data_IF_071873191081
#
_entry.id   IF_071873191081
#
_cell.length_a   1.000
_cell.length_b   1.000
_cell.length_c   1.000
_cell.angle_alpha   90.00
_cell.angle_beta   90.00
_cell.angle_gamma   90.00
#
_symmetry.space_group_name_H-M   'P 1'
#
loop_
_entity.id
_entity.type
_entity.pdbx_description
1 polymer ?
#
# COMPACT_ATOMS: atom_id res chain seq x y z
N UNK A 1 37.09 61.44 -30.90
CA UNK A 1 36.32 62.73 -31.82
C UNK A 1 36.57 64.01 -32.06
N UNK A 2 36.47 65.15 -31.20
CA UNK A 2 37.12 66.29 -31.69
C UNK A 2 38.47 66.64 -31.99
N UNK A 3 39.16 65.74 -31.25
CA UNK A 3 40.59 65.79 -31.58
C UNK A 3 40.68 64.83 -32.55
N UNK A 4 40.08 64.14 -33.07
CA UNK A 4 40.54 63.29 -34.13
C UNK A 4 40.09 63.73 -35.68
N UNK A 5 39.19 64.76 -35.60
CA UNK A 5 39.03 66.19 -36.67
C UNK A 5 39.88 67.10 -36.81
N UNK A 6 41.14 67.20 -35.57
CA UNK A 6 41.48 67.86 -35.76
C UNK A 6 41.27 69.22 -35.04
N UNK A 7 40.06 69.39 -34.50
CA UNK A 7 39.12 70.54 -34.16
C UNK A 7 39.56 70.86 -32.52
N UNK A 8 39.45 72.42 -31.83
CA UNK A 8 40.15 72.63 -30.81
C UNK A 8 38.74 71.66 -29.35
N UNK A 9 39.46 71.35 -28.92
CA UNK A 9 39.37 70.66 -27.89
C UNK A 9 39.63 71.59 -26.40
N UNK A 10 39.62 72.41 -26.35
CA UNK A 10 39.61 74.03 -25.18
C UNK A 10 38.16 73.83 -24.95
N UNK A 11 36.96 74.49 -23.70
CA UNK A 11 36.57 74.68 -23.10
C UNK A 11 35.98 73.79 -22.81
N UNK A 12 34.03 74.10 -22.10
CA UNK A 12 33.43 73.26 -21.40
C UNK A 12 33.01 72.44 -21.86
N UNK A 13 32.31 71.12 -21.37
CA UNK A 13 31.71 70.00 -21.80
C UNK A 13 30.59 70.51 -23.41
N UNK A 14 29.60 71.66 -22.64
CA UNK A 14 28.64 71.88 -23.66
C UNK A 14 28.90 72.60 -25.09
N UNK A 15 30.17 73.34 -24.54
CA UNK A 15 30.73 74.33 -26.12
C UNK A 15 31.25 73.15 -26.71
N UNK A 16 31.89 72.13 -26.13
CA UNK A 16 32.50 71.28 -27.14
C UNK A 16 31.36 70.30 -27.79
N UNK A 17 30.52 69.81 -26.85
CA UNK A 17 29.38 68.84 -27.73
C UNK A 17 28.56 69.89 -28.54
N UNK A 18 28.66 71.13 -28.73
CA UNK A 18 28.08 72.05 -30.14
C UNK A 18 28.86 71.89 -31.16
N UNK A 19 30.13 72.22 -30.47
CA UNK A 19 31.24 72.17 -31.50
C UNK A 19 31.24 70.82 -32.24
N UNK A 20 31.34 69.98 -31.70
CA UNK A 20 31.43 68.53 -32.43
C UNK A 20 30.03 67.84 -32.82
N UNK A 21 28.96 68.89 -32.62
CA UNK A 21 27.55 68.85 -33.66
C UNK A 21 27.52 69.50 -34.99
N UNK A 22 27.96 71.31 -34.50
CA UNK A 22 28.31 71.79 -36.10
C UNK A 22 29.30 70.63 -36.80
N UNK A 23 30.18 70.24 -36.83
CA UNK A 23 31.05 69.53 -37.86
C UNK A 23 30.95 68.27 -38.37
N UNK A 24 30.12 67.30 -37.59
CA UNK A 24 29.24 66.24 -37.80
C UNK A 24 28.59 67.17 -39.15
N UNK A 25 27.38 67.83 -38.69
CA UNK A 25 26.80 68.36 -39.63
C UNK A 25 27.59 69.30 -41.38
N UNK A 26 28.76 69.64 -40.96
CA UNK A 26 29.80 69.97 -42.28
C UNK A 26 29.79 69.12 -42.74
N UNK A 27 29.85 67.90 -42.11
CA UNK A 27 30.70 66.23 -42.97
C UNK A 27 29.13 65.81 -43.25
N UNK A 28 28.56 66.53 -43.58
CA UNK A 28 26.95 65.67 -43.84
C UNK A 28 26.76 64.52 -43.07
N UNK A 29 27.14 63.92 -41.78
CA UNK A 29 26.68 63.28 -40.60
C UNK A 29 25.84 63.68 -39.83
N UNK A 30 24.65 63.02 -40.45
CA UNK A 30 23.55 63.18 -38.98
C UNK A 30 23.97 63.41 -37.58
N UNK A 31 23.92 64.68 -36.64
CA UNK A 31 24.51 64.28 -35.36
C UNK A 31 23.93 63.12 -34.08
N UNK A 32 22.63 63.75 -34.85
CA UNK A 32 21.57 62.73 -33.56
C UNK A 32 21.76 61.04 -33.47
N UNK A 33 22.52 60.80 -35.05
CA UNK A 33 23.15 59.73 -35.45
C UNK A 33 24.56 58.84 -34.82
N UNK A 34 25.23 59.75 -34.79
CA UNK A 34 26.58 59.83 -34.80
C UNK A 34 26.63 59.79 -33.02
N UNK A 35 25.91 60.90 -32.94
CA UNK A 35 25.97 60.60 -30.25
C UNK A 35 25.83 58.90 -29.78
N UNK A 36 25.43 58.48 -31.07
CA UNK A 36 24.22 57.01 -30.25
C UNK A 36 25.89 55.77 -30.25
N UNK A 37 26.89 56.06 -31.24
CA UNK A 37 28.29 55.21 -31.02
C UNK A 37 28.62 54.51 -29.78
N UNK A 38 28.51 55.23 -28.56
CA UNK A 38 28.37 54.66 -27.13
C UNK A 38 28.04 53.17 -27.09
N UNK A 39 28.07 52.57 -28.17
CA UNK A 39 27.09 51.48 -28.17
C UNK A 39 27.99 50.12 -27.42
N UNK A 40 29.49 50.25 -27.44
CA UNK A 40 30.09 49.97 -26.39
C UNK A 40 30.47 49.60 -24.69
N UNK A 41 29.69 50.96 -24.54
CA UNK A 41 29.22 51.03 -23.28
C UNK A 41 28.15 50.75 -22.64
N UNK A 42 26.73 50.15 -23.83
CA UNK A 42 25.81 49.66 -23.79
C UNK A 42 26.16 48.08 -23.33
N UNK A 43 26.83 47.67 -24.32
CA UNK A 43 27.36 46.26 -24.53
C UNK A 43 27.66 46.02 -22.78
N UNK A 44 28.75 46.62 -22.40
CA UNK A 44 29.15 46.51 -21.17
C UNK A 44 28.20 46.52 -20.09
N UNK A 45 26.82 47.26 -20.19
CA UNK A 45 26.18 47.29 -19.43
C UNK A 45 25.46 45.97 -19.19
N UNK A 46 24.97 45.66 -20.53
CA UNK A 46 23.98 44.32 -20.52
C UNK A 46 24.65 43.28 -19.98
N UNK A 47 26.39 43.47 -20.56
CA UNK A 47 27.07 42.07 -20.03
C UNK A 47 26.96 42.11 -18.38
N UNK A 48 27.42 43.20 -17.79
CA UNK A 48 27.20 42.79 -16.52
C UNK A 48 25.92 42.76 -15.89
N UNK A 49 24.68 42.64 -16.47
CA UNK A 49 23.48 42.85 -15.92
C UNK A 49 23.06 41.35 -16.16
N UNK A 50 23.41 40.95 -17.08
CA UNK A 50 23.53 39.40 -17.58
C UNK A 50 24.05 38.54 -16.47
N UNK A 51 25.32 38.83 -16.49
CA UNK A 51 26.35 38.28 -15.60
C UNK A 51 25.65 38.09 -13.94
N UNK A 52 25.09 39.23 -13.82
CA UNK A 52 24.70 39.36 -12.48
C UNK A 52 23.18 38.86 -11.92
N UNK A 53 22.55 38.59 -13.39
CA UNK A 53 21.42 37.92 -13.18
C UNK A 53 21.36 36.38 -13.59
N UNK A 54 22.17 35.88 -13.85
CA UNK A 54 22.84 34.67 -14.14
C UNK A 54 23.41 34.02 -12.69
N UNK A 55 24.38 34.92 -12.13
CA UNK A 55 24.98 34.43 -10.75
C UNK A 55 24.05 34.56 -9.70
N UNK A 56 22.74 35.69 -9.75
CA UNK A 56 21.44 34.93 -8.74
C UNK A 56 20.79 34.30 -8.93
N UNK A 57 20.37 33.42 -10.24
CA UNK A 57 19.90 32.59 -10.45
C UNK A 57 20.39 31.40 -10.39
N UNK A 58 21.66 31.25 -10.25
CA UNK A 58 22.48 29.86 -10.09
C UNK A 58 23.03 29.84 -8.11
N UNK A 59 22.79 31.30 -7.42
CA UNK A 59 23.03 30.78 -6.52
C UNK A 59 21.39 30.65 -5.37
N UNK A 60 20.08 31.35 -6.83
CA UNK A 60 18.92 31.06 -5.89
C UNK A 60 18.64 29.09 -6.04
N UNK A 61 19.28 28.56 -7.34
CA UNK A 61 18.91 27.44 -7.82
C UNK A 61 19.67 26.65 -6.46
N UNK A 62 21.30 26.63 -6.16
CA UNK A 62 21.90 25.88 -5.13
C UNK A 62 21.20 26.35 -4.08
N UNK A 63 20.32 27.20 -3.50
CA UNK A 63 19.98 27.40 -2.12
C UNK A 63 18.53 26.02 -2.55
N UNK A 64 18.16 26.17 -3.26
CA UNK A 64 16.65 25.48 -3.48
C UNK A 64 17.20 24.19 -3.67
N UNK A 65 18.05 23.60 -4.11
CA UNK A 65 18.85 22.35 -3.96
C UNK A 65 19.36 21.85 -2.84
N UNK A 66 20.06 22.49 -2.25
CA UNK A 66 20.85 22.54 -0.37
C UNK A 66 19.10 22.63 0.10
N UNK A 67 18.36 23.26 0.23
CA UNK A 67 16.59 23.01 0.99
C UNK A 67 15.85 21.33 0.76
N UNK A 68 16.03 20.82 -0.71
CA UNK A 68 15.52 19.78 -0.79
C UNK A 68 16.56 18.70 -1.25
N UNK A 69 17.63 18.85 -0.69
CA UNK A 69 18.34 17.87 -0.13
C UNK A 69 18.18 17.48 1.75
N UNK A 70 18.09 18.57 1.92
CA UNK A 70 17.89 18.70 3.60
C UNK A 70 16.63 18.27 3.94
N UNK A 71 15.81 18.33 3.02
CA UNK A 71 14.29 17.64 3.27
C UNK A 71 14.33 16.09 3.53
N UNK A 72 14.93 15.66 1.61
CA UNK A 72 15.23 14.32 1.19
C UNK A 72 15.64 13.69 2.47
N UNK A 73 16.96 13.84 3.10
CA UNK A 73 17.62 13.37 4.46
C UNK A 73 16.15 13.15 5.54
N UNK A 74 15.77 14.38 5.66
CA UNK A 74 14.94 14.07 7.11
C UNK A 74 13.45 13.06 6.64
N UNK A 75 13.02 13.05 5.53
CA UNK A 75 12.12 12.33 5.10
C UNK A 75 12.81 10.81 5.25
N UNK A 76 13.87 10.58 4.96
CA UNK A 76 14.90 9.22 5.01
C UNK A 76 14.18 8.52 6.51
N UNK A 77 15.33 9.64 7.22
CA UNK A 77 15.61 9.49 8.74
C UNK A 77 14.62 9.14 9.16
N UNK A 78 13.18 9.83 8.90
CA UNK A 78 11.62 9.37 9.67
C UNK A 78 11.12 8.21 9.13
N UNK A 79 11.40 7.84 7.82
CA UNK A 79 10.83 6.75 7.16
C UNK A 79 11.89 5.45 8.24
N UNK A 80 13.04 5.66 8.27
CA UNK A 80 13.90 4.84 9.41
C UNK A 80 13.49 4.82 10.40
N UNK A 81 12.47 5.44 11.01
CA UNK A 81 12.14 5.41 12.31
C UNK A 81 11.14 4.90 12.18
N UNK A 82 10.49 4.91 11.41
CA UNK A 82 8.71 4.49 11.57
C UNK A 82 8.93 3.03 10.90
N UNK A 83 9.75 2.66 10.19
CA UNK A 83 10.07 1.20 9.89
C UNK A 83 10.76 -0.27 11.29
N UNK A 84 11.78 1.04 11.71
CA UNK A 84 12.55 0.31 13.09
C UNK A 84 10.60 0.09 14.41
N UNK A 85 10.25 1.24 14.07
CA UNK A 85 9.03 0.74 15.48
C UNK A 85 7.92 0.14 14.82
N UNK A 86 7.98 -0.45 13.58
CA UNK A 86 6.86 -1.69 13.26
C UNK A 86 7.70 -2.89 13.46
N UNK A 87 8.92 -2.90 13.10
CA UNK A 87 9.51 -4.23 13.35
C UNK A 87 9.41 -4.73 14.94
N UNK A 88 9.78 -3.78 15.75
CA UNK A 88 9.81 -3.53 17.04
C UNK A 88 8.41 -4.27 17.85
N UNK A 89 7.40 -2.88 17.29
CA UNK A 89 5.90 -4.07 17.49
C UNK A 89 5.38 -5.48 16.93
N UNK A 90 6.03 -5.53 15.72
CA UNK A 90 5.90 -7.09 15.57
C UNK A 90 6.41 -7.69 16.55
N UNK A 91 7.56 -7.87 16.51
CA UNK A 91 8.18 -8.81 17.63
C UNK A 91 8.00 -8.65 18.87
N UNK A 92 7.30 -7.48 19.40
CA UNK A 92 6.42 -7.80 20.50
C UNK A 92 5.50 -8.30 20.34
N UNK A 93 4.42 -8.11 19.39
CA UNK A 93 3.45 -9.54 19.12
C UNK A 93 3.42 -10.48 19.07
N UNK A 94 4.08 -10.99 18.43
CA UNK A 94 4.71 -12.33 18.38
C UNK A 94 5.27 -13.10 19.47
N UNK A 95 5.90 -12.23 20.28
CA UNK A 95 6.44 -12.66 21.87
C UNK A 95 4.96 -12.73 22.79
N UNK A 96 4.48 -12.18 22.60
CA UNK A 96 3.23 -12.27 23.59
C UNK A 96 2.21 -13.58 22.85
N UNK A 97 2.00 -13.94 21.54
CA UNK A 97 1.30 -14.42 21.00
C UNK A 97 2.29 -16.28 21.37
N UNK A 98 3.71 -16.26 21.53
CA UNK A 98 4.16 -17.38 21.75
C UNK A 98 3.85 -17.76 23.26
N UNK A 99 4.39 -16.40 24.10
CA UNK A 99 3.69 -16.72 25.85
C UNK A 99 2.54 -17.27 25.49
N UNK A 100 1.89 -16.90 25.34
CA UNK A 100 0.13 -17.09 25.66
C UNK A 100 -0.34 -18.91 24.66
N UNK A 101 0.69 -19.01 23.88
CA UNK A 101 0.32 -20.68 23.44
C UNK A 101 1.14 -21.17 24.37
N UNK A 102 2.56 -21.19 24.97
CA UNK A 102 3.18 -21.61 25.69
C UNK A 102 2.36 -21.97 27.43
N UNK A 103 1.60 -20.79 27.14
CA UNK A 103 0.78 -20.70 28.91
C UNK A 103 -0.64 -21.63 28.55
N UNK A 104 -1.25 -21.63 27.75
CA UNK A 104 -2.57 -22.68 27.15
C UNK A 104 -1.71 -23.95 26.79
N UNK A 105 -0.99 -24.43 26.66
CA UNK A 105 -0.12 -25.65 26.52
C UNK A 105 0.18 -26.39 27.92
N UNK A 106 0.81 -25.43 28.45
CA UNK A 106 1.02 -25.56 30.07
C UNK A 106 -0.49 -26.14 30.63
N UNK A 107 -1.49 -25.26 31.18
CA UNK A 107 -2.68 -25.44 31.24
C UNK A 107 -3.43 -26.52 30.95
N UNK A 108 -3.43 -27.03 29.39
CA UNK A 108 -3.87 -28.28 28.60
C UNK A 108 -3.10 -29.84 29.66
N UNK A 109 -1.66 -29.67 29.21
CA UNK A 109 -1.16 -30.78 30.12
C UNK A 109 -1.45 -30.61 31.21
N UNK A 110 -1.55 -29.34 32.32
CA UNK A 110 -2.21 -30.21 33.60
C UNK A 110 -3.55 -30.99 33.52
N UNK A 111 -4.44 -30.22 32.87
CA UNK A 111 -6.12 -30.46 32.80
C UNK A 111 -5.66 -32.33 32.12
N UNK A 112 -5.12 -32.41 31.50
CA UNK A 112 -4.80 -34.05 31.07
C UNK A 112 -4.42 -35.02 31.97
N UNK A 113 -3.35 -34.25 32.63
CA UNK A 113 -2.67 -35.15 34.30
C UNK A 113 -4.16 -35.17 35.03
N UNK A 114 -4.91 -34.01 35.03
CA UNK A 114 -5.67 -34.51 36.19
C UNK A 114 -6.52 -35.43 36.13
N UNK A 115 -7.44 -35.56 34.41
CA UNK A 115 -8.10 -36.62 34.34
C UNK A 115 -7.44 -37.47 34.32
N UNK A 116 -6.72 -37.86 33.90
CA UNK A 116 -5.61 -38.98 34.18
C UNK A 116 -5.81 -40.08 35.35
N UNK A 117 -5.40 -38.88 36.47
CA UNK A 117 -5.15 -39.14 38.36
C UNK A 117 -7.35 -39.60 38.61
N UNK A 118 -8.24 -38.76 38.06
CA UNK A 118 -9.29 -38.87 37.91
C UNK A 118 -9.96 -40.55 37.32
N UNK A 119 -8.72 -40.88 36.61
CA UNK A 119 -9.45 -42.03 35.38
C UNK A 119 -8.79 -43.68 36.26
N UNK A 120 -7.59 -43.27 36.72
CA UNK A 120 -7.15 -44.68 37.42
C UNK A 120 -7.96 -44.56 39.28
N UNK A 121 -8.22 -43.43 39.49
CA UNK A 121 -9.34 -43.76 41.14
C UNK A 121 -10.30 -44.08 40.85
N UNK A 122 -11.04 -44.22 39.40
CA UNK A 122 -12.25 -45.05 39.35
C UNK A 122 -12.49 -46.77 39.67
N UNK A 123 -13.12 -47.21 40.43
CA UNK A 123 -13.35 -48.86 40.51
C UNK A 123 -14.06 -49.33 39.18
N UNK A 124 -13.02 -50.20 38.56
CA UNK A 124 -12.92 -51.35 37.57
C UNK A 124 -14.40 -51.63 37.73
N UNK A 125 -15.91 -51.09 37.31
CA UNK A 125 -16.98 -52.12 37.20
C UNK A 125 -16.24 -53.67 36.70
N UNK A 126 -16.21 -54.73 36.95
CA UNK A 126 -16.01 -56.29 36.65
C UNK A 126 -17.21 -56.01 35.61
N UNK A 127 -17.14 -57.11 34.10
CA UNK A 127 -18.05 -56.91 33.56
C UNK A 127 -19.06 -57.99 33.33
N UNK A 128 -19.16 -58.49 34.70
CA UNK A 128 -20.12 -59.47 35.29
C UNK A 128 -20.78 -59.51 35.48
N UNK A 129 -21.81 -58.44 35.40
CA UNK A 129 -23.06 -58.22 35.92
C UNK A 129 -24.13 -57.93 35.12
N UNK A 130 -24.12 -57.44 33.51
CA UNK A 130 -25.13 -56.99 32.54
C UNK A 130 -25.18 -58.39 31.84
N UNK A 131 -25.73 -59.23 32.65
CA UNK A 131 -26.89 -60.33 32.29
C UNK A 131 -27.79 -59.76 31.21
N UNK A 132 -28.46 -60.32 30.19
CA UNK A 132 -29.55 -60.60 29.47
C UNK A 132 -30.21 -59.44 29.03
N UNK A 133 -29.76 -58.73 27.69
CA UNK A 133 -30.85 -58.05 26.77
C UNK A 133 -30.07 -57.92 25.83
N UNK A 134 -29.12 -58.93 25.21
CA UNK A 134 -29.46 -59.02 23.82
C UNK A 134 -30.26 -59.12 22.55
N UNK A 135 -31.32 -58.82 22.82
CA UNK A 135 -31.93 -58.34 21.30
C UNK A 135 -31.45 -57.84 20.56
N UNK A 136 -31.65 -58.76 19.54
CA UNK A 136 -30.88 -58.52 18.13
C UNK A 136 -31.78 -57.28 17.50
N UNK A 137 -31.46 -55.71 18.01
CA UNK A 137 -31.18 -55.02 16.97
C UNK A 137 -30.58 -54.68 15.88
N UNK A 138 -31.04 -54.82 14.92
CA UNK A 138 -30.98 -54.81 13.53
C UNK A 138 -29.88 -53.64 13.31
N UNK A 139 -28.53 -53.59 12.71
CA UNK A 139 -27.96 -51.80 13.07
C UNK A 139 -28.59 -51.03 12.27
N UNK A 140 -29.12 -49.93 13.23
CA UNK A 140 -29.81 -49.03 13.11
C UNK A 140 -28.94 -47.93 12.60
N UNK A 141 -28.94 -48.37 10.77
CA UNK A 141 -27.84 -46.87 10.25
C UNK A 141 -28.67 -45.90 10.44
N UNK A 142 -27.62 -44.77 10.53
CA UNK A 142 -28.48 -43.53 10.75
C UNK A 142 -28.87 -42.96 9.49
N UNK A 143 -29.38 -42.42 9.02
CA UNK A 143 -29.57 -41.84 7.79
C UNK A 143 -28.90 -40.46 8.22
N UNK A 144 -28.30 -39.97 6.56
CA UNK A 144 -27.40 -38.76 7.06
C UNK A 144 -28.68 -37.69 6.62
N UNK A 145 -28.29 -36.33 7.35
CA UNK A 145 -29.39 -35.52 7.00
C UNK A 145 -29.37 -34.88 5.65
N UNK A 146 -30.43 -34.75 4.86
CA UNK A 146 -30.53 -34.32 4.11
C UNK A 146 -30.05 -32.94 3.43
N UNK A 147 -29.26 -32.10 2.65
CA UNK A 147 -28.90 -30.49 2.80
C UNK A 147 -30.17 -29.96 2.32
N UNK A 148 -30.92 -28.98 2.92
CA UNK A 148 -32.08 -28.29 2.46
C UNK A 148 -31.49 -26.74 2.38
N UNK A 149 -30.26 -26.67 2.26
CA UNK A 149 -29.70 -25.28 2.07
C UNK A 149 -30.08 -23.77 2.64
N UNK A 150 -30.55 -24.36 4.19
CA UNK A 150 -30.91 -23.24 5.25
C UNK A 150 -29.83 -23.67 6.45
N UNK A 151 -29.28 -25.24 6.36
CA UNK A 151 -28.18 -25.37 7.22
C UNK A 151 -26.98 -24.84 6.57
N UNK A 152 -25.27 -23.48 7.55
CA UNK A 152 -24.55 -23.56 6.93
C UNK A 152 -23.84 -24.98 6.48
N UNK A 153 -22.95 -24.96 5.61
CA UNK A 153 -22.43 -26.09 5.19
C UNK A 153 -21.61 -27.12 6.03
N UNK A 154 -20.51 -26.11 6.73
CA UNK A 154 -19.62 -26.63 8.01
C UNK A 154 -20.50 -27.16 8.78
N UNK A 155 -21.87 -27.11 8.99
CA UNK A 155 -22.69 -27.60 10.30
C UNK A 155 -23.16 -28.90 9.53
N UNK A 156 -23.65 -28.88 8.32
CA UNK A 156 -24.08 -29.85 7.62
C UNK A 156 -22.60 -31.00 7.43
N UNK A 157 -21.61 -30.38 7.34
CA UNK A 157 -20.48 -31.62 7.19
C UNK A 157 -20.05 -32.50 8.09
N UNK A 158 -20.58 -31.60 8.96
CA UNK A 158 -19.89 -32.15 10.94
C UNK A 158 -20.97 -33.58 11.11
N UNK A 159 -22.59 -33.02 10.32
CA UNK A 159 -23.69 -34.15 11.37
C UNK A 159 -23.41 -34.94 10.11
N UNK A 160 -23.29 -35.06 8.66
CA UNK A 160 -22.92 -36.22 7.34
C UNK A 160 -21.80 -36.74 8.03
N UNK A 161 -20.87 -36.12 8.45
CA UNK A 161 -19.57 -36.87 9.31
C UNK A 161 -19.41 -38.06 10.39
N UNK A 162 -20.70 -37.37 11.26
CA UNK A 162 -21.17 -38.09 12.41
C UNK A 162 -21.67 -39.02 11.97
N UNK A 163 -22.82 -38.99 11.55
CA UNK A 163 -23.60 -40.39 10.68
C UNK A 163 -22.90 -41.31 9.74
N UNK A 164 -21.68 -40.96 8.90
CA UNK A 164 -21.08 -41.75 7.91
C UNK A 164 -20.00 -42.22 9.01
N UNK A 165 -19.31 -42.16 10.01
CA UNK A 165 -18.40 -42.59 10.86
C UNK A 165 -19.50 -43.58 11.99
N UNK A 166 -20.67 -43.17 12.62
CA UNK A 166 -21.90 -44.07 13.05
C UNK A 166 -21.88 -45.44 12.12
N UNK A 167 -22.28 -45.24 10.68
CA UNK A 167 -22.50 -46.17 9.82
C UNK A 167 -20.97 -46.61 9.31
N UNK A 168 -19.93 -46.45 9.76
CA UNK A 168 -18.61 -47.28 9.18
C UNK A 168 -18.43 -46.84 7.72
N UNK A 169 -18.85 -46.07 6.94
CA UNK A 169 -19.00 -45.78 5.66
C UNK A 169 -17.38 -45.66 5.48
N UNK A 170 -17.55 -46.68 3.96
CA UNK A 170 -15.90 -46.17 3.13
C UNK A 170 -16.27 -44.96 2.41
N UNK A 171 -14.95 -44.60 2.13
CA UNK A 171 -14.97 -43.44 1.46
C UNK A 171 -16.04 -43.26 0.18
N UNK A 172 -16.05 -44.38 -0.80
CA UNK A 172 -17.11 -45.02 -1.54
C UNK A 172 -18.64 -44.42 -1.04
N UNK A 173 -18.95 -44.98 -0.17
CA UNK A 173 -20.29 -44.82 0.15
C UNK A 173 -20.34 -43.55 0.78
N UNK A 174 -19.51 -42.90 1.37
CA UNK A 174 -19.68 -41.20 1.32
C UNK A 174 -20.04 -40.55 0.11
N UNK A 175 -19.21 -40.97 -0.49
CA UNK A 175 -19.24 -40.35 -2.59
C UNK A 175 -20.59 -40.74 -2.33
N UNK A 176 -20.99 -42.06 -2.82
CA UNK A 176 -22.48 -42.18 -3.17
C UNK A 176 -23.47 -41.56 -2.81
N UNK A 177 -23.76 -41.41 -1.13
CA UNK A 177 -24.48 -40.85 -0.41
C UNK A 177 -24.69 -39.38 -0.32
N UNK A 178 -23.68 -38.30 -1.16
CA UNK A 178 -23.33 -37.61 -1.63
C UNK A 178 -24.00 -37.29 -2.76
N UNK A 179 -23.41 -37.91 -3.57
CA UNK A 179 -24.05 -37.67 -4.82
C UNK A 179 -25.69 -37.40 -5.53
N UNK A 180 -26.32 -37.90 -4.96
CA UNK A 180 -28.10 -37.45 -4.47
C UNK A 180 -28.18 -36.18 -4.38
N UNK A 181 -27.74 -36.20 -3.24
CA UNK A 181 -27.94 -34.41 -2.64
C UNK A 181 -27.36 -33.73 -3.49
N UNK A 182 -25.92 -34.03 -3.79
CA UNK A 182 -24.93 -32.96 -4.69
C UNK A 182 -25.98 -32.41 -6.29
N UNK A 183 -26.73 -33.30 -7.13
CA UNK A 183 -27.82 -32.87 -7.91
C UNK A 183 -28.51 -31.94 -7.73
N UNK A 184 -29.45 -32.30 -6.14
CA UNK A 184 -30.03 -31.25 -5.63
C UNK A 184 -29.64 -29.98 -5.52
N UNK A 185 -28.79 -29.89 -4.62
CA UNK A 185 -27.99 -28.89 -4.58
C UNK A 185 -27.11 -27.90 -5.79
N UNK A 186 -26.99 -28.76 -6.96
CA UNK A 186 -26.35 -27.55 -8.26
C UNK A 186 -27.29 -27.14 -8.52
N UNK A 187 -29.30 -27.70 -8.91
CA UNK A 187 -30.46 -27.50 -9.11
C UNK A 187 -30.42 -25.94 -8.22
N UNK A 188 -30.13 -26.15 -6.72
CA UNK A 188 -30.90 -25.22 -5.95
C UNK A 188 -30.10 -23.78 -5.93
N UNK A 189 -28.38 -24.06 -6.46
CA UNK A 189 -27.50 -22.74 -6.75
C UNK A 189 -27.62 -22.48 -7.88
N UNK A 190 -28.20 -22.97 -8.94
CA UNK A 190 -28.43 -22.64 -10.25
C UNK A 190 -29.69 -21.75 -10.38
N UNK A 191 -30.81 -22.05 -9.42
CA UNK A 191 -31.84 -21.39 -9.26
C UNK A 191 -31.80 -19.80 -8.44
N UNK A 192 -30.66 -20.33 -7.52
CA UNK A 192 -30.74 -19.12 -6.60
C UNK A 192 -29.73 -17.97 -7.85
N UNK A 193 -28.93 -18.43 -8.37
CA UNK A 193 -28.05 -17.75 -9.27
C UNK A 193 -28.93 -17.06 -10.51
N UNK A 194 -29.81 -18.04 -11.18
CA UNK A 194 -30.65 -17.24 -11.87
C UNK A 194 -31.39 -16.06 -11.45
N UNK A 195 -31.89 -16.44 -10.20
CA UNK A 195 -32.90 -15.26 -9.88
C UNK A 195 -32.29 -14.23 -9.18
N UNK A 196 -30.85 -14.58 -8.58
CA UNK A 196 -30.11 -13.09 -7.95
C UNK A 196 -29.41 -12.31 -9.74
N UNK A 197 -29.35 -12.96 -10.29
CA UNK A 197 -28.99 -12.73 -12.21
C UNK A 197 -30.14 -11.76 -12.79
N UNK A 198 -31.44 -12.24 -12.15
CA UNK A 198 -32.61 -11.77 -12.90
C UNK A 198 -32.73 -10.41 -11.99
N UNK A 199 -32.86 -10.35 -11.03
CA UNK A 199 -32.43 -8.91 -10.11
C UNK A 199 -31.48 -7.87 -10.59
N UNK A 200 -30.56 -8.17 -10.80
CA UNK A 200 -29.31 -7.36 -10.88
C UNK A 200 -29.78 -6.82 -12.28
N UNK A 201 -31.02 -7.43 -14.19
CA UNK A 201 -30.74 -7.08 -14.69
C UNK A 201 -31.97 -5.63 -15.16
N UNK A 202 -32.69 -5.73 -13.51
CA UNK A 202 -34.29 -4.29 -13.41
C UNK A 202 -33.40 -3.65 -12.48
N UNK A 203 -32.24 -3.10 -12.58
CA UNK A 203 -31.93 -2.18 -12.03
C UNK A 203 -31.33 -1.22 -13.12
N UNK A 204 -31.28 -1.37 -14.21
CA UNK A 204 -30.68 -0.42 -15.28
C UNK A 204 -31.90 0.15 -16.32
#
# INVERSE_FOLDING_TARGET
>A
ELEERECDTAGKKAELQERLRQELIQEGEDPDISMFTGAGDIGLILQNLSTKLENKVVENCAKLEGKLLENCADLLENSAKLENRLVENCANVEGKLVENCANLKGKLLENVKTIDERQRGLPLLKSSEVGAYVGSAGHLRMKPPQFDGTTPWNVYRRQFEAAANANDWSSTEKATALTLPYEEMLQLFFKEYCTKSKRSTNNY
#
